data_IF_009060221429
#
_entry.id   IF_009060221429
#
_cell.length_a   1.000
_cell.length_b   1.000
_cell.length_c   1.000
_cell.angle_alpha   90.00
_cell.angle_beta   90.00
_cell.angle_gamma   90.00
#
_symmetry.space_group_name_H-M   'P 1'
#
loop_
_entity.id
_entity.type
_entity.pdbx_description
1 polymer ?
#
# COMPACT_ATOMS: atom_id res chain seq x y z
N UNK A 1 -5.84 6.80 1.90
CA UNK A 1 -5.25 5.91 3.06
C UNK A 1 -4.55 5.76 3.62
N UNK A 2 -4.42 5.57 5.06
CA UNK A 2 -2.93 5.25 5.47
C UNK A 2 -3.26 3.98 6.53
N UNK A 3 -2.25 3.33 6.26
CA UNK A 3 -2.54 1.34 7.18
C UNK A 3 -2.18 1.91 8.74
N UNK A 4 -1.27 2.97 8.84
CA UNK A 4 -1.07 3.26 10.46
C UNK A 4 -1.95 3.72 11.11
N UNK A 5 -2.49 4.83 10.56
CA UNK A 5 -4.37 5.24 11.13
C UNK A 5 -5.16 4.60 10.60
N UNK A 6 -4.91 3.59 10.46
CA UNK A 6 -6.09 1.79 10.20
C UNK A 6 -6.09 1.24 12.07
N UNK A 7 -4.59 0.89 12.00
CA UNK A 7 -4.05 0.46 13.12
C UNK A 7 -4.47 1.63 14.44
N UNK A 8 -4.72 2.72 14.26
CA UNK A 8 -5.18 3.92 15.53
C UNK A 8 -6.54 3.68 15.50
N UNK A 9 -7.00 3.58 14.55
CA UNK A 9 -8.45 3.93 14.47
C UNK A 9 -8.96 2.30 14.98
N UNK A 10 -8.24 1.11 14.99
CA UNK A 10 -8.45 -0.34 15.73
C UNK A 10 -8.09 -0.42 17.03
N UNK A 11 -7.23 0.27 17.54
CA UNK A 11 -7.10 1.08 19.31
C UNK A 11 -7.99 1.98 19.61
N UNK A 12 -8.89 3.11 18.94
CA UNK A 12 -9.54 3.47 19.37
C UNK A 12 -11.01 2.52 19.23
N UNK A 13 -11.23 1.80 18.67
CA UNK A 13 -12.56 1.03 18.91
C UNK A 13 -12.73 -0.32 19.90
N UNK A 14 -11.40 -0.71 20.31
CA UNK A 14 -10.91 -1.20 21.26
C UNK A 14 -11.10 -0.69 22.71
N UNK A 15 -11.16 0.80 22.55
CA UNK A 15 -10.99 1.34 24.15
C UNK A 15 -12.67 1.32 23.90
N UNK A 16 -13.23 1.85 22.78
CA UNK A 16 -15.28 2.06 22.60
C UNK A 16 -15.77 0.40 23.13
N UNK A 17 -15.13 -0.86 22.49
CA UNK A 17 -15.50 -1.62 23.29
C UNK A 17 -15.65 -1.96 24.46
N UNK A 18 -14.75 -1.92 25.03
CA UNK A 18 -14.39 -2.11 26.47
C UNK A 18 -14.89 -1.04 27.11
N UNK A 19 -15.44 0.05 26.92
CA UNK A 19 -16.55 1.38 27.84
C UNK A 19 -17.53 0.42 27.47
N UNK A 20 -18.23 0.30 26.94
CA UNK A 20 -19.42 -0.41 26.18
C UNK A 20 -19.63 -1.71 27.19
N UNK A 21 -18.63 -2.49 27.25
CA UNK A 21 -18.47 -3.53 27.73
C UNK A 21 -19.24 -3.64 29.72
N UNK A 22 -17.58 -2.28 30.42
CA UNK A 22 -17.99 -2.06 31.20
C UNK A 22 -19.26 -1.63 32.15
N UNK A 23 -19.73 -0.78 30.91
CA UNK A 23 -20.63 0.21 31.29
C UNK A 23 -22.13 -0.39 31.27
N UNK A 24 -22.04 -1.87 31.06
CA UNK A 24 -23.37 -2.63 30.75
C UNK A 24 -24.16 -2.09 29.66
N UNK A 25 -23.66 -1.45 28.90
CA UNK A 25 -24.71 -0.73 27.87
C UNK A 25 -24.96 -1.88 27.03
N UNK A 26 -26.31 -1.93 26.68
CA UNK A 26 -26.51 -2.70 25.49
C UNK A 26 -26.69 -2.62 23.94
N UNK A 27 -25.83 -2.72 23.54
CA UNK A 27 -25.77 -2.11 22.07
C UNK A 27 -25.97 -2.64 21.18
N UNK A 28 -26.54 -2.34 20.51
CA UNK A 28 -26.50 -3.42 18.69
C UNK A 28 -24.88 -2.61 18.21
N UNK A 29 -24.34 -1.82 18.35
CA UNK A 29 -22.99 -1.13 18.09
C UNK A 29 -21.98 -2.04 18.24
N UNK A 30 -22.23 -2.74 19.63
CA UNK A 30 -20.82 -4.10 19.95
C UNK A 30 -20.37 -4.60 18.55
N UNK A 31 -21.74 -5.33 18.09
CA UNK A 31 -21.01 -6.23 16.94
C UNK A 31 -20.60 -5.55 15.86
N UNK A 32 -20.93 -5.00 15.62
CA UNK A 32 -20.41 -3.53 14.45
C UNK A 32 -19.04 -3.21 14.68
N UNK A 33 -18.97 -3.11 16.19
CA UNK A 33 -18.02 -2.52 16.55
C UNK A 33 -17.09 -3.89 16.36
N UNK A 34 -17.17 -4.58 16.98
CA UNK A 34 -15.83 -6.21 16.55
C UNK A 34 -15.66 -6.43 15.29
N UNK A 35 -17.06 -6.51 14.28
CA UNK A 35 -16.73 -7.04 12.98
C UNK A 35 -16.22 -5.72 12.60
N UNK A 36 -15.73 -4.42 12.21
CA UNK A 36 -14.75 -3.41 12.09
C UNK A 36 -13.12 -4.23 12.52
N UNK A 37 -13.38 -4.02 13.79
CA UNK A 37 -12.12 -4.81 14.37
C UNK A 37 -11.44 -5.57 13.80
N UNK A 38 -12.59 -6.92 13.67
CA UNK A 38 -11.89 -8.55 13.22
C UNK A 38 -11.28 -8.17 11.47
N UNK A 39 -12.50 -7.14 11.08
CA UNK A 39 -11.94 -7.17 9.11
C UNK A 39 -10.66 -6.65 9.19
N UNK A 40 -10.59 -5.26 10.13
CA UNK A 40 -9.51 -4.60 9.81
C UNK A 40 -7.63 -5.39 10.53
N UNK A 41 -8.22 -5.96 11.25
CA UNK A 41 -7.33 -7.02 12.20
C UNK A 41 -6.49 -7.84 10.63
N UNK A 42 -7.47 -8.66 10.06
CA UNK A 42 -7.27 -9.21 8.97
C UNK A 42 -6.34 -8.07 7.31
N UNK A 43 -6.79 -7.19 7.25
CA UNK A 43 -6.35 -6.36 6.37
C UNK A 43 -5.52 -6.52 6.97
N UNK A 44 -4.65 -5.69 8.19
CA UNK A 44 -3.12 -4.95 8.84
C UNK A 44 -2.34 -6.30 8.46
N UNK A 45 -2.62 -7.55 9.05
CA UNK A 45 -2.50 -8.23 9.27
C UNK A 45 -1.97 -8.73 7.60
N UNK A 46 -2.94 -8.87 6.38
CA UNK A 46 -2.24 -8.82 4.92
C UNK A 46 -1.04 -8.28 4.88
N UNK A 47 -0.95 -6.92 5.21
CA UNK A 47 0.20 -5.64 4.87
C UNK A 47 1.32 -6.01 6.09
N UNK A 48 1.48 -7.16 6.97
CA UNK A 48 2.32 -7.14 7.71
C UNK A 48 3.65 -7.95 6.86
N UNK A 49 4.46 -7.63 6.72
CA UNK A 49 5.71 -8.39 6.34
C UNK A 49 6.83 -8.08 7.04
N UNK A 50 7.27 -9.40 7.61
CA UNK A 50 8.31 -10.18 8.55
C UNK A 50 8.15 -9.06 9.79
N UNK A 51 6.71 -9.14 10.74
CA UNK A 51 6.75 -8.40 11.44
C UNK A 51 6.50 -6.74 11.45
N UNK A 52 6.75 -6.17 10.24
CA UNK A 52 6.65 -4.60 9.98
C UNK A 52 5.71 -4.76 9.42
N UNK A 53 4.44 -3.57 9.50
CA UNK A 53 3.32 -3.11 8.85
C UNK A 53 4.01 -2.20 7.43
N UNK A 54 3.40 -2.05 6.63
CA UNK A 54 4.11 -1.52 5.07
C UNK A 54 3.06 -0.20 5.31
N UNK A 55 3.82 0.88 5.02
CA UNK A 55 3.85 2.06 5.25
C UNK A 55 3.18 3.02 4.23
N UNK A 56 1.47 2.31 3.63
CA UNK A 56 0.64 3.27 2.77
C UNK A 56 0.68 4.56 3.29
N UNK A 57 0.67 5.49 3.01
CA UNK A 57 0.87 6.94 3.28
C UNK A 57 1.21 6.83 4.61
N UNK A 58 0.43 8.07 5.57
CA UNK A 58 1.27 8.53 6.94
C UNK A 58 1.41 7.72 7.48
N UNK A 59 2.37 8.26 8.72
CA UNK A 59 3.00 7.21 9.40
C UNK A 59 3.16 8.35 10.31
N UNK A 60 2.01 8.68 11.71
CA UNK A 60 2.82 9.61 12.74
C UNK A 60 3.39 8.99 13.92
N UNK A 61 3.77 7.25 13.77
CA UNK A 61 3.66 7.10 14.66
C UNK A 61 2.82 6.50 16.35
N UNK A 62 1.60 7.34 16.38
CA UNK A 62 0.61 7.53 17.31
C UNK A 62 -0.08 6.49 17.22
N UNK A 63 -0.03 6.06 18.74
CA UNK A 63 -0.79 5.09 20.01
C UNK A 63 -1.52 5.67 20.39
N UNK A 64 -2.69 4.60 20.91
CA UNK A 64 -3.28 4.96 22.12
C UNK A 64 -3.21 3.77 23.72
N UNK A 65 -2.36 2.92 22.91
CA UNK A 65 -2.12 1.97 24.30
C UNK A 65 -0.27 1.94 23.93
N UNK A 66 -0.11 2.38 25.24
CA UNK A 66 1.75 2.07 25.90
C UNK A 66 2.20 0.78 26.33
N UNK A 67 1.25 0.01 26.52
CA UNK A 67 1.42 -1.43 27.65
C UNK A 67 2.49 -2.15 27.02
N UNK A 68 2.80 -2.20 25.44
CA UNK A 68 4.10 -3.43 25.43
C UNK A 68 5.05 -2.14 24.37
N UNK A 69 6.12 -1.83 24.75
CA UNK A 69 7.36 -1.24 24.70
C UNK A 69 8.37 -2.39 23.66
N UNK A 70 8.08 -2.12 22.72
CA UNK A 70 8.74 -2.19 21.16
C UNK A 70 9.39 -1.12 20.92
N UNK A 71 10.41 -0.28 21.73
CA UNK A 71 10.36 1.19 21.62
C UNK A 71 11.86 1.27 20.24
N UNK A 72 11.98 -0.25 19.85
CA UNK A 72 13.26 0.22 18.95
C UNK A 72 12.37 0.39 17.54
N UNK A 73 11.29 -0.70 17.29
CA UNK A 73 10.71 -0.05 16.01
C UNK A 73 9.30 -0.14 16.00
N UNK A 74 9.04 1.37 15.67
CA UNK A 74 7.13 1.89 15.76
C UNK A 74 6.60 1.09 14.34
N UNK A 75 7.47 0.12 13.76
CA UNK A 75 6.68 -0.56 12.29
C UNK A 75 6.37 -1.83 12.40
N UNK A 76 6.26 -2.43 14.33
CA UNK A 76 5.86 -3.87 14.31
C UNK A 76 4.51 -3.80 15.27
N UNK A 77 3.55 -4.66 14.53
CA UNK A 77 2.32 -4.63 15.04
C UNK A 77 2.05 -5.75 15.85
N UNK A 78 3.14 -6.51 16.26
CA UNK A 78 2.96 -7.60 17.16
C UNK A 78 1.89 -7.69 18.31
N UNK A 79 2.11 -6.77 19.13
CA UNK A 79 1.49 -6.06 19.82
C UNK A 79 0.01 -5.50 19.89
N UNK A 80 -0.49 -5.22 18.73
CA UNK A 80 -1.68 -5.02 18.47
C UNK A 80 -2.53 -5.98 18.35
N UNK A 81 -2.19 -7.03 17.18
CA UNK A 81 -2.58 -8.43 17.03
C UNK A 81 -2.48 -9.57 18.55
N UNK A 82 -1.54 -9.20 19.40
CA UNK A 82 -1.39 -9.87 20.71
C UNK A 82 -2.84 -9.53 21.76
N UNK A 83 -2.86 -7.88 21.53
CA UNK A 83 -4.30 -7.37 22.57
C UNK A 83 -5.25 -7.76 21.65
N UNK A 84 -5.31 -7.30 20.32
CA UNK A 84 -7.03 -8.04 19.69
C UNK A 84 -6.92 -9.50 19.99
N UNK A 85 -5.74 -10.19 19.78
CA UNK A 85 -6.51 -11.86 20.46
C UNK A 85 -6.61 -12.02 21.92
N UNK A 86 -5.85 -11.41 23.05
CA UNK A 86 -6.48 -10.78 24.17
C UNK A 86 -7.91 -10.95 24.77
N UNK A 87 -8.73 -10.09 23.70
CA UNK A 87 -10.01 -9.65 23.85
C UNK A 87 -10.63 -10.64 23.14
N UNK A 88 -10.15 -11.50 22.30
CA UNK A 88 -11.05 -12.69 20.99
C UNK A 88 -10.53 -13.60 21.27
N UNK A 89 -9.72 -14.13 22.28
CA UNK A 89 -9.41 -15.52 22.50
C UNK A 89 -11.07 -16.61 22.45
N UNK A 90 -10.87 -17.43 21.80
CA UNK A 90 -11.93 -18.00 21.47
C UNK A 90 -12.81 -18.13 20.08
N UNK A 91 -13.01 -16.47 19.91
CA UNK A 91 -14.03 -16.08 18.67
C UNK A 91 -13.10 -16.27 17.02
N UNK A 92 -11.58 -16.09 17.53
CA UNK A 92 -10.88 -15.63 16.41
C UNK A 92 -10.72 -16.89 15.24
N UNK A 93 -11.97 -16.96 14.31
CA UNK A 93 -11.81 -17.68 13.03
C UNK A 93 -10.97 -16.59 12.10
N UNK A 94 -9.95 -16.55 11.79
CA UNK A 94 -9.10 -15.85 10.79
C UNK A 94 -10.38 -15.65 9.38
N UNK A 95 -10.93 -14.64 9.22
CA UNK A 95 -11.50 -13.95 7.76
C UNK A 95 -11.26 -13.77 7.23
N UNK A 96 -9.87 -14.44 6.46
CA UNK A 96 -9.41 -13.37 5.36
C UNK A 96 -10.03 -13.79 4.14
N UNK A 97 -10.33 -12.91 3.50
CA UNK A 97 -11.12 -13.61 1.91
C UNK A 97 -10.47 -14.28 1.35
N UNK A 98 -11.38 -15.23 0.73
CA UNK A 98 -10.33 -16.46 0.25
C UNK A 98 -10.27 -15.71 -1.17
N UNK A 99 -8.89 -15.53 -1.79
CA UNK A 99 -8.06 -14.82 -2.83
C UNK A 99 -9.17 -15.62 -3.94
N UNK A 100 -9.29 -15.04 -5.16
CA UNK A 100 -10.09 -15.32 -6.41
C UNK A 100 -9.16 -16.47 -6.69
N UNK A 101 -9.79 -18.10 -6.47
CA UNK A 101 -9.42 -19.33 -7.30
C UNK A 101 -9.48 -19.18 -8.92
N UNK A 102 -9.13 -18.29 -9.86
CA UNK A 102 -9.38 -18.86 -11.20
C UNK A 102 -8.17 -18.82 -11.13
N UNK A 103 -7.80 -20.33 -11.73
CA UNK A 103 -6.53 -21.57 -12.59
C UNK A 103 -6.21 -21.14 -13.36
N UNK A 104 -6.62 -19.74 -14.26
CA UNK A 104 -6.03 -19.52 -15.91
C UNK A 104 -4.96 -18.64 -16.19
N UNK A 105 -4.09 -19.05 -16.28
CA UNK A 105 -2.71 -18.07 -16.27
C UNK A 105 -2.96 -18.07 -17.93
N UNK A 106 -3.70 -16.51 -18.31
CA UNK A 106 -3.68 -16.55 -20.12
C UNK A 106 -2.83 -15.31 -19.82
N UNK A 107 -2.07 -14.38 -20.93
CA UNK A 107 -1.73 -13.67 -21.20
C UNK A 107 -2.21 -12.21 -21.13
N UNK A 108 -2.32 -11.44 -20.45
CA UNK A 108 -3.42 -10.51 -21.10
C UNK A 108 -2.47 -9.70 -22.02
N UNK A 109 -3.85 -9.57 -22.42
CA UNK A 109 -3.26 -8.54 -23.62
C UNK A 109 -4.00 -7.03 -23.51
N UNK A 110 -2.83 -6.41 -23.37
CA UNK A 110 -2.90 -5.22 -23.36
C UNK A 110 -3.48 -3.96 -24.19
N UNK A 111 -3.31 -5.00 -25.13
CA UNK A 111 -4.01 -3.38 -26.46
C UNK A 111 -5.37 -3.76 -26.53
N UNK A 112 -6.06 -4.92 -26.11
CA UNK A 112 -7.38 -4.43 -25.90
C UNK A 112 -7.95 -3.23 -24.85
N UNK A 113 -7.07 -2.80 -24.03
CA UNK A 113 -7.57 -1.43 -23.00
C UNK A 113 -7.34 -0.22 -23.77
N UNK A 114 -7.24 -0.15 -25.08
CA UNK A 114 -6.04 1.04 -25.53
C UNK A 114 -7.66 1.23 -26.64
N UNK A 115 -8.16 1.80 -26.88
CA UNK A 115 -8.74 2.65 -28.35
C UNK A 115 -8.20 2.34 -29.22
N UNK A 116 -6.59 2.75 -29.21
CA UNK A 116 -5.88 2.90 -30.53
C UNK A 116 -4.63 2.32 -29.80
N UNK A 117 -4.18 1.19 -29.93
CA UNK A 117 -2.70 0.89 -29.51
C UNK A 117 -1.59 1.66 -29.90
N UNK A 118 -2.17 2.51 -31.53
CA UNK A 118 -0.80 2.95 -32.13
C UNK A 118 -0.44 3.71 -31.54
N UNK A 119 -1.66 4.80 -30.74
CA UNK A 119 -1.72 6.13 -30.02
C UNK A 119 -0.07 5.61 -28.75
N UNK A 120 -0.08 4.84 -28.59
CA UNK A 120 1.08 4.46 -27.14
C UNK A 120 2.58 5.16 -27.96
N UNK A 121 2.98 5.95 -27.19
CA UNK A 121 4.13 6.94 -27.33
C UNK A 121 5.01 6.44 -26.40
N UNK A 122 5.19 5.64 -25.33
CA UNK A 122 6.28 5.43 -24.31
C UNK A 122 5.41 3.53 -23.86
N UNK A 123 6.46 2.93 -24.15
CA UNK A 123 6.15 1.55 -23.55
C UNK A 123 7.77 1.51 -22.45
N UNK A 124 7.21 0.97 -21.17
CA UNK A 124 9.21 0.56 -20.82
C UNK A 124 8.47 -0.84 -19.84
N UNK A 125 9.67 -2.43 -19.87
CA UNK A 125 9.66 -2.73 -19.14
C UNK A 125 10.61 -2.96 -18.10
N UNK A 126 10.30 -2.69 -16.50
CA UNK A 126 11.24 -3.00 -15.98
C UNK A 126 12.01 -4.59 -15.23
N UNK A 127 12.74 -4.48 -14.50
CA UNK A 127 13.55 -5.22 -14.29
C UNK A 127 12.63 -6.75 -13.45
N UNK A 128 12.27 -8.04 -14.16
CA UNK A 128 11.80 -8.67 -13.65
C UNK A 128 12.63 -9.22 -11.96
N UNK A 129 11.31 -9.50 -11.26
CA UNK A 129 11.69 -10.02 -10.22
C UNK A 129 11.17 -11.09 -9.84
N UNK A 130 12.18 -12.56 -9.22
CA UNK A 130 11.71 -13.69 -8.67
C UNK A 130 11.00 -13.55 -7.58
N UNK A 131 9.64 -13.37 -7.64
CA UNK A 131 8.76 -13.46 -6.06
C UNK A 131 8.29 -14.74 -5.42
N UNK A 132 7.84 -15.24 -6.28
CA UNK A 132 6.82 -16.25 -5.22
C UNK A 132 7.68 -17.60 -6.07
N UNK A 133 8.19 -18.15 -5.21
CA UNK A 133 8.53 -19.79 -4.97
C UNK A 133 7.15 -21.23 -5.12
N UNK A 134 6.62 -20.43 -4.20
CA UNK A 134 5.29 -21.10 -3.86
C UNK A 134 3.95 -20.35 -4.33
N UNK A 135 3.14 -21.32 -3.69
CA UNK A 135 1.37 -21.13 -4.21
C UNK A 135 1.18 -19.45 -3.28
N UNK A 136 0.60 -18.86 -4.26
CA UNK A 136 -0.02 -17.07 -3.48
C UNK A 136 -1.42 -17.26 -3.81
N UNK A 137 -1.74 -16.00 -2.91
CA UNK A 137 -3.05 -15.73 -3.39
C UNK A 137 -3.43 -14.10 -3.16
N UNK A 138 -4.07 -13.83 -4.59
CA UNK A 138 -4.46 -12.40 -4.64
C UNK A 138 -5.72 -11.88 -3.39
N UNK A 139 -5.09 -11.19 -2.89
CA UNK A 139 -6.31 -10.38 -2.37
C UNK A 139 -6.59 -8.60 -2.39
N UNK A 140 -7.93 -8.33 -2.88
CA UNK A 140 -8.25 -7.19 -3.27
C UNK A 140 -8.81 -6.30 -2.30
N UNK A 141 -8.73 -5.18 -2.35
CA UNK A 141 -9.08 -3.71 -1.17
C UNK A 141 -9.65 -2.86 -1.65
N UNK A 142 -10.54 -3.32 -2.69
CA UNK A 142 -10.82 -2.17 -3.77
C UNK A 142 -11.44 -0.17 -3.17
N UNK A 143 -11.74 -0.47 -2.39
CA UNK A 143 -12.36 0.81 -1.59
C UNK A 143 -10.90 1.51 -0.49
N UNK A 144 -10.19 0.53 -0.29
CA UNK A 144 -8.54 0.87 0.29
C UNK A 144 -7.41 1.17 -0.69
N UNK A 145 -7.97 0.74 -2.07
CA UNK A 145 -7.36 0.61 -3.54
C UNK A 145 -6.07 0.19 -3.03
N UNK A 146 -6.01 -0.58 -2.71
CA UNK A 146 -4.97 -1.79 -2.74
C UNK A 146 -4.95 -3.52 -3.23
N UNK A 147 -4.11 -3.66 -3.83
CA UNK A 147 -3.79 -5.22 -4.46
C UNK A 147 -2.88 -5.85 -3.80
N UNK A 148 -3.09 -7.00 -3.03
CA UNK A 148 -1.49 -7.63 -2.32
C UNK A 148 -1.93 -8.78 -3.15
N UNK A 149 -0.62 -9.38 -3.86
CA UNK A 149 -0.47 -11.14 -3.84
C UNK A 149 0.73 -11.52 -2.60
N UNK A 150 0.51 -12.44 -1.92
CA UNK A 150 1.30 -12.82 -0.84
C UNK A 150 0.75 -14.50 -0.61
N UNK A 151 2.57 -14.84 -0.47
CA UNK A 151 2.52 -16.66 -0.06
C UNK A 151 1.61 -16.20 1.27
N UNK A 152 1.38 -17.72 2.08
CA UNK A 152 0.47 -17.75 3.08
C UNK A 152 1.16 -17.22 4.76
N UNK A 153 2.53 -17.86 4.58
CA UNK A 153 3.40 -17.52 5.77
C UNK A 153 3.90 -15.50 5.57
N UNK A 154 4.09 -14.99 4.32
CA UNK A 154 3.81 -13.50 4.05
C UNK A 154 5.70 -13.52 4.09
N UNK A 155 6.35 -14.75 3.83
CA UNK A 155 7.77 -14.29 3.09
C UNK A 155 7.98 -14.23 1.76
N UNK A 156 6.88 -14.22 0.81
CA UNK A 156 6.49 -13.62 -0.59
C UNK A 156 5.62 -13.05 -0.40
N UNK A 157 5.50 -11.17 -1.21
CA UNK A 157 4.81 -10.34 -0.68
C UNK A 157 5.30 -9.71 -1.88
N UNK A 158 4.21 -9.02 -2.70
CA UNK A 158 3.91 -7.81 -4.19
C UNK A 158 2.63 -7.07 -3.59
N UNK A 159 2.86 -5.65 -3.35
CA UNK A 159 1.52 -5.04 -3.59
C UNK A 159 1.45 -4.07 -4.29
N UNK A 160 0.35 -2.98 -5.16
CA UNK A 160 0.39 -2.34 -5.91
C UNK A 160 -0.91 -1.21 -5.58
N UNK A 161 -0.25 0.43 -5.32
CA UNK A 161 -1.28 1.24 -4.85
C UNK A 161 -2.37 1.58 -6.22
N UNK A 162 -3.43 1.60 -6.23
CA UNK A 162 -4.42 1.42 -7.69
C UNK A 162 -6.00 2.25 -7.23
N UNK A 163 -6.00 3.24 -6.48
CA UNK A 163 -7.70 3.47 -6.28
C UNK A 163 -8.07 5.04 -5.80
N UNK A 164 -9.10 5.27 -5.16
CA UNK A 164 -9.13 6.46 -4.95
C UNK A 164 -8.20 7.08 -3.99
N UNK A 165 -8.14 8.62 -4.21
CA UNK A 165 -6.63 9.19 -2.87
C UNK A 165 -8.27 9.34 -1.84
N UNK A 166 -7.75 9.07 -0.17
CA UNK A 166 -8.54 9.13 0.92
C UNK A 166 -8.90 10.16 1.02
N UNK A 167 -10.51 10.03 1.89
CA UNK A 167 -10.64 11.12 2.83
C UNK A 167 -11.57 11.86 2.13
N UNK A 168 -12.22 11.19 1.21
CA UNK A 168 -13.17 11.80 -0.10
C UNK A 168 -12.31 12.80 -1.32
N UNK A 169 -11.68 12.25 -1.35
CA UNK A 169 -10.53 13.01 -2.22
C UNK A 169 -9.86 14.34 -1.54
N UNK A 170 -9.61 14.51 -0.70
CA UNK A 170 -8.26 15.56 0.04
C UNK A 170 -7.31 14.98 0.24
N UNK A 171 -7.72 13.78 1.10
CA UNK A 171 -6.16 13.08 0.54
C UNK A 171 -4.88 13.57 1.72
N UNK A 172 -5.52 14.14 2.60
CA UNK A 172 -4.70 14.59 4.16
C UNK A 172 -3.97 13.34 4.41
N UNK A 173 -3.90 11.91 4.48
CA UNK A 173 -3.17 11.37 4.74
C UNK A 173 -2.65 10.38 3.85
N UNK A 174 -2.96 10.72 2.10
CA UNK A 174 -2.50 9.95 1.57
C UNK A 174 -0.86 10.35 0.86
N UNK A 175 -0.27 9.74 -0.12
CA UNK A 175 0.82 10.42 -0.39
C UNK A 175 0.60 9.91 -2.46
N UNK A 176 1.98 10.85 -3.45
CA UNK A 176 1.82 10.43 -4.27
C UNK A 176 2.38 9.03 -5.03
N UNK A 177 1.29 7.99 -4.60
CA UNK A 177 1.91 6.84 -4.49
C UNK A 177 1.10 5.76 -5.25
N UNK A 178 0.09 6.31 -6.26
CA UNK A 178 -0.39 5.68 -7.50
C UNK A 178 0.23 5.12 -8.34
N UNK A 179 0.11 3.58 -8.57
CA UNK A 179 0.35 2.47 -9.26
C UNK A 179 2.12 2.30 -8.76
N UNK A 180 2.20 2.60 -7.29
CA UNK A 180 3.39 2.35 -6.71
C UNK A 180 3.60 0.99 -6.52
N UNK A 181 4.36 0.16 -6.02
CA UNK A 181 4.52 -1.23 -5.77
C UNK A 181 5.70 -1.37 -4.59
N UNK A 182 5.04 -2.74 -3.48
CA UNK A 182 6.00 -2.59 -2.37
C UNK A 182 6.40 -4.26 -3.02
N UNK A 183 7.59 -4.58 -2.87
CA UNK A 183 8.17 -6.17 -3.16
C UNK A 183 8.95 -6.66 -1.90
N UNK A 184 8.17 -7.51 -1.92
CA UNK A 184 9.65 -8.44 -0.41
C UNK A 184 9.35 -9.53 -0.99
N UNK A 185 11.15 -10.18 -1.43
CA UNK A 185 10.89 -11.76 -1.21
C UNK A 185 12.92 -11.81 -0.64
N UNK A 186 12.48 -13.67 -0.51
CA UNK A 186 13.89 -13.68 -0.08
C UNK A 186 14.71 -13.24 1.37
N UNK A 187 13.58 -12.79 2.05
CA UNK A 187 14.15 -11.93 3.36
C UNK A 187 14.60 -10.21 3.02
N UNK A 188 14.18 -9.93 1.63
CA UNK A 188 15.22 -8.63 1.37
C UNK A 188 13.73 -7.76 0.72
N UNK A 189 13.15 -6.30 0.89
CA UNK A 189 12.97 -5.35 0.45
C UNK A 189 13.50 -5.35 -1.34
N UNK A 190 12.86 -5.80 -2.30
CA UNK A 190 13.50 -4.54 -3.79
C UNK A 190 12.38 -3.56 -3.96
N UNK A 191 11.17 -2.98 -3.03
CA UNK A 191 10.48 -2.11 -2.97
C UNK A 191 9.48 -1.80 -2.01
N UNK A 192 10.05 -0.88 -1.55
CA UNK A 192 9.42 -0.75 -0.20
C UNK A 192 8.86 0.61 -0.30
N UNK A 193 7.88 1.53 0.45
CA UNK A 193 7.16 2.81 0.95
C UNK A 193 8.38 3.23 1.85
N UNK A 194 8.70 4.48 1.63
CA UNK A 194 9.48 5.09 2.25
C UNK A 194 9.36 5.83 3.77
N UNK A 195 7.85 5.92 4.05
CA UNK A 195 7.12 6.29 5.06
C UNK A 195 6.96 7.81 5.00
N UNK A 196 6.73 8.15 6.02
CA UNK A 196 6.70 9.31 6.04
C UNK A 196 7.36 11.12 6.32
N UNK A 197 8.51 10.64 7.13
CA UNK A 197 10.03 11.53 7.70
C UNK A 197 9.63 12.37 8.16
N UNK A 198 8.21 13.47 8.44
CA UNK A 198 7.68 14.32 9.35
C UNK A 198 6.53 14.98 8.65
N UNK A 199 6.24 16.06 9.62
CA UNK A 199 4.58 16.91 9.00
C UNK A 199 5.05 18.52 9.05
N UNK A 200 4.48 19.06 9.85
CA UNK A 200 4.80 20.58 10.06
C UNK A 200 5.95 21.44 10.23
N UNK A 201 6.76 20.40 11.30
CA UNK A 201 7.79 20.90 11.32
C UNK A 201 8.88 21.14 10.13
N UNK A 202 9.05 20.34 9.24
CA UNK A 202 9.54 20.51 7.82
C UNK A 202 9.02 19.89 7.02
N UNK A 203 8.37 20.74 6.24
CA UNK A 203 7.83 20.67 5.00
C UNK A 203 8.17 20.08 3.81
N UNK A 204 9.48 20.32 4.09
CA UNK A 204 10.47 19.78 2.60
C UNK A 204 10.62 18.87 2.52
N UNK A 205 10.98 18.25 3.73
CA UNK A 205 11.38 16.21 4.37
C UNK A 205 9.69 15.71 4.01
N UNK A 206 8.61 16.55 4.57
CA UNK A 206 7.49 16.03 4.07
C UNK A 206 6.96 15.90 2.86
N UNK A 207 7.39 17.28 2.15
CA UNK A 207 6.91 16.64 0.64
C UNK A 207 7.57 15.98 -0.03
N UNK A 208 9.32 15.82 0.37
CA UNK A 208 9.79 14.67 -0.31
C UNK A 208 9.19 13.27 -0.29
N UNK A 209 9.07 13.02 1.13
CA UNK A 209 8.38 11.54 1.51
C UNK A 209 6.52 10.84 0.87
N UNK A 210 6.22 12.37 0.72
CA UNK A 210 4.92 12.18 -0.02
C UNK A 210 4.95 12.23 -1.52
N UNK A 211 6.24 12.75 -2.09
CA UNK A 211 6.39 12.84 -3.22
C UNK A 211 6.20 11.78 -4.26
N UNK A 212 6.07 11.29 -5.51
CA UNK A 212 5.96 10.59 -6.57
C UNK A 212 7.48 9.86 -6.42
N UNK A 213 8.40 11.06 -6.60
CA UNK A 213 9.91 10.47 -6.60
C UNK A 213 10.29 9.76 -5.33
N UNK A 214 9.83 9.67 -4.53
CA UNK A 214 10.13 8.39 -3.72
C UNK A 214 9.20 7.08 -3.35
N UNK A 215 8.23 7.10 -4.40
CA UNK A 215 7.57 5.80 -4.33
C UNK A 215 8.06 5.09 -5.90
N UNK A 216 7.83 3.44 -5.65
CA UNK A 216 8.39 2.93 -6.92
C UNK A 216 7.03 2.73 -7.59
N UNK A 217 6.28 4.09 -7.91
CA UNK A 217 5.77 4.18 -9.48
C UNK A 217 5.76 4.03 -10.56
N UNK A 218 5.16 4.53 -11.47
CA UNK A 218 6.03 4.91 -12.95
C UNK A 218 7.13 6.17 -12.92
N UNK A 219 8.23 6.19 -13.42
CA UNK A 219 8.93 6.44 -13.93
C UNK A 219 8.87 7.83 -15.41
N UNK A 220 8.75 8.72 -14.99
CA UNK A 220 8.55 9.84 -15.92
C UNK A 220 9.20 10.80 -16.27
N UNK A 221 9.46 11.46 -17.58
CA UNK A 221 9.99 13.10 -17.67
C UNK A 221 8.86 13.77 -17.22
N UNK A 222 7.21 13.58 -16.72
CA UNK A 222 6.53 14.56 -16.11
C UNK A 222 7.61 15.77 -15.02
N UNK A 223 7.27 16.85 -15.45
CA UNK A 223 7.78 18.15 -13.85
C UNK A 223 6.50 18.18 -13.33
N UNK A 224 6.62 17.20 -11.61
CA UNK A 224 5.17 17.29 -10.76
C UNK A 224 5.63 18.84 -10.32
N UNK A 225 4.73 19.35 -9.82
CA UNK A 225 4.86 20.77 -9.48
C UNK A 225 5.23 20.81 -7.85
N UNK A 226 5.65 21.34 -7.25
CA UNK A 226 6.38 21.44 -5.83
C UNK A 226 5.09 21.37 -5.10
N UNK A 227 4.83 20.50 -4.17
CA UNK A 227 3.87 20.16 -3.52
C UNK A 227 3.89 21.29 -2.55
N UNK A 228 2.18 21.98 -2.61
CA UNK A 228 2.42 23.19 -1.61
C UNK A 228 2.49 23.40 -0.19
N UNK A 229 3.10 24.30 -0.08
CA UNK A 229 3.90 24.74 1.65
C UNK A 229 2.57 24.74 2.53
N UNK A 230 1.56 25.14 1.88
CA UNK A 230 0.75 25.47 2.64
C UNK A 230 -0.34 24.05 3.04
N UNK A 231 0.02 23.12 2.51
CA UNK A 231 -1.27 22.31 1.96
C UNK A 231 -0.14 20.78 2.46
N UNK A 232 0.44 20.30 3.70
CA UNK A 232 1.04 19.29 4.19
C UNK A 232 0.18 18.31 4.34
N UNK A 233 -1.46 18.49 4.52
CA UNK A 233 -2.50 17.64 4.81
C UNK A 233 -3.23 17.40 3.68
N UNK A 234 -3.34 17.60 2.39
CA UNK A 234 -3.85 18.07 1.23
C UNK A 234 -2.90 17.21 -0.02
N UNK A 235 -3.60 16.68 -0.85
CA UNK A 235 -3.07 16.27 -1.81
C UNK A 235 -3.95 17.10 -3.45
N UNK A 236 -3.79 16.92 -4.61
CA UNK A 236 -4.18 17.04 -5.32
C UNK A 236 -4.90 15.74 -6.37
N UNK A 237 -6.33 15.62 -6.52
CA UNK A 237 -7.06 14.63 -7.03
C UNK A 237 -5.96 14.16 -8.41
N UNK A 238 -5.78 12.73 -7.46
CA UNK A 238 -4.75 11.59 -8.35
C UNK A 238 -5.55 10.33 -8.01
N UNK A 239 -6.77 9.84 -8.29
CA UNK A 239 -7.29 8.81 -8.49
C UNK A 239 -6.59 7.59 -9.54
N UNK A 240 -6.35 6.17 -8.87
CA UNK A 240 -6.26 4.94 -9.26
C UNK A 240 -7.27 4.80 -10.27
N UNK A 241 -7.48 4.00 -11.48
CA UNK A 241 -8.44 3.07 -11.96
C UNK A 241 -7.93 1.93 -12.32
N UNK A 242 -8.83 0.92 -11.96
CA UNK A 242 -8.11 -0.71 -12.03
C UNK A 242 -8.82 -1.14 -12.76
N UNK A 243 -8.48 -1.34 -14.41
CA UNK A 243 -8.82 -1.77 -15.34
C UNK A 243 -9.13 -3.20 -15.32
N UNK A 244 -8.10 -4.25 -15.10
CA UNK A 244 -7.97 -5.92 -14.73
C UNK A 244 -7.65 -6.04 -13.58
N UNK A 245 -8.01 -6.93 -13.06
CA UNK A 245 -7.12 -7.65 -11.74
C UNK A 245 -7.60 -9.03 -11.38
N UNK A 246 -6.94 -9.92 -11.86
CA UNK A 246 -6.86 -11.53 -11.04
C UNK A 246 -5.50 -11.57 -10.64
N UNK A 247 -5.79 -13.48 -10.16
CA UNK A 247 -4.38 -13.76 -9.51
C UNK A 247 -2.78 -13.69 -10.28
N UNK A 248 -3.01 -13.87 -12.13
CA UNK A 248 -1.54 -13.47 -12.60
C UNK A 248 -1.51 -12.11 -12.81
N UNK A 249 -2.62 -11.31 -13.39
CA UNK A 249 -2.24 -10.13 -13.77
C UNK A 249 -3.30 -9.05 -13.42
N UNK A 250 -2.42 -7.97 -13.64
CA UNK A 250 -3.32 -6.51 -12.89
C UNK A 250 -2.78 -5.69 -14.36
N UNK A 251 -3.91 -5.05 -14.27
CA UNK A 251 -4.06 -3.42 -15.02
C UNK A 251 -4.54 -2.20 -14.85
N UNK A 252 -3.80 -1.26 -14.01
CA UNK A 252 -4.35 -0.12 -13.48
C UNK A 252 -3.55 1.23 -14.59
N UNK A 253 -4.77 2.12 -14.29
CA UNK A 253 -4.21 3.77 -14.50
C UNK A 253 -3.98 4.33 -13.96
N UNK A 254 -3.09 5.86 -14.02
CA UNK A 254 -3.50 6.87 -13.26
C UNK A 254 -3.16 8.65 -13.59
N UNK A 255 -3.73 9.10 -13.35
CA UNK A 255 -3.33 10.55 -14.36
C UNK A 255 -2.66 11.49 -13.01
N UNK A 256 -1.00 11.77 -14.14
CA UNK A 256 -0.23 12.80 -13.04
C UNK A 256 -0.10 13.70 -13.99
N UNK A 257 -0.05 14.85 -13.49
CA UNK A 257 -0.57 16.28 -14.02
C UNK A 257 -0.60 16.38 -15.17
N UNK A 258 -2.27 15.42 -15.47
CA UNK A 258 -3.17 15.64 -16.88
C UNK A 258 -2.22 14.61 -18.20
N UNK A 259 -1.44 13.82 -17.64
CA UNK A 259 -0.73 12.30 -18.07
C UNK A 259 -1.09 11.15 -17.97
N UNK A 260 -1.97 10.39 -18.19
CA UNK A 260 -2.21 8.97 -18.16
C UNK A 260 -1.52 7.95 -18.30
N UNK A 261 -0.79 7.53 -17.25
CA UNK A 261 -0.13 6.15 -17.04
C UNK A 261 -0.81 4.88 -16.76
N UNK A 262 -0.29 3.60 -17.30
CA UNK A 262 -0.73 2.84 -17.07
C UNK A 262 0.61 1.57 -16.87
N UNK A 263 0.08 0.65 -15.68
CA UNK A 263 0.52 -0.05 -15.52
C UNK A 263 0.32 -1.59 -15.47
N UNK A 264 1.02 -2.51 -15.88
CA UNK A 264 0.81 -3.93 -15.99
C UNK A 264 2.11 -4.41 -15.27
N UNK A 265 0.92 -5.21 -14.17
CA UNK A 265 2.03 -6.71 -13.67
C UNK A 265 1.17 -8.46 -14.21
N UNK A 266 2.61 -8.77 -14.60
CA UNK A 266 1.44 -10.12 -14.93
C UNK A 266 3.17 -11.02 -14.09
N UNK A 267 2.38 -12.26 -13.64
CA UNK A 267 3.38 -13.20 -12.69
C UNK A 267 3.45 -14.28 -13.60
N UNK A 268 4.27 -14.87 -13.50
CA UNK A 268 4.68 -15.70 -14.90
C UNK A 268 5.28 -17.03 -13.91
N UNK A 269 4.94 -18.29 -13.46
CA UNK A 269 5.70 -19.19 -12.66
C UNK A 269 6.70 -18.44 -11.31
N UNK A 270 6.10 -17.13 -10.83
CA UNK A 270 6.41 -17.01 -9.51
C UNK A 270 7.41 -15.53 -10.08
N UNK A 271 7.83 -15.18 -11.33
CA UNK A 271 8.42 -14.03 -11.92
C UNK A 271 7.56 -12.92 -12.11
N UNK A 272 7.72 -12.01 -11.59
CA UNK A 272 6.82 -10.59 -11.61
C UNK A 272 7.47 -9.93 -12.56
N UNK A 273 6.86 -9.60 -13.93
CA UNK A 273 6.97 -8.26 -15.04
C UNK A 273 6.06 -8.03 -14.85
N UNK A 274 6.69 -5.98 -14.74
CA UNK A 274 6.22 -4.90 -14.52
C UNK A 274 6.03 -4.24 -15.57
N UNK A 275 5.40 -3.84 -16.77
CA UNK A 275 5.52 -2.56 -18.08
C UNK A 275 4.64 -1.36 -17.67
N UNK A 276 5.16 -0.29 -17.75
CA UNK A 276 4.58 0.95 -17.53
C UNK A 276 4.25 1.31 -19.40
N UNK A 277 3.09 2.15 -19.73
CA UNK A 277 2.48 2.63 -20.65
C UNK A 277 2.36 3.86 -20.78
N UNK A 278 2.67 5.05 -21.70
CA UNK A 278 1.85 6.48 -21.75
C UNK A 278 1.85 6.79 -23.49
N UNK A 279 0.68 7.49 -23.82
CA UNK A 279 -0.03 8.12 -24.81
C UNK A 279 0.88 9.45 -24.47
N UNK A 280 1.08 9.88 -23.74
CA UNK A 280 1.32 11.54 -22.87
C UNK A 280 2.33 11.80 -22.62
N UNK A 281 3.29 10.89 -22.21
CA UNK A 281 4.29 11.33 -21.57
C UNK A 281 5.70 10.18 -21.88
N UNK A 282 7.08 10.53 -21.98
CA UNK A 282 7.94 9.77 -21.83
C UNK A 282 8.57 9.13 -20.54
N UNK A 283 8.07 7.64 -20.45
CA UNK A 283 8.33 6.80 -19.50
C UNK A 283 10.00 6.67 -19.26
N UNK A 284 10.77 6.04 -18.45
CA UNK A 284 11.95 5.51 -18.21
C UNK A 284 11.85 4.02 -17.41
N UNK A 285 12.72 3.71 -17.69
CA UNK A 285 12.89 1.92 -17.04
C UNK A 285 13.43 2.33 -15.63
N UNK A 286 13.35 1.81 -14.59
CA UNK A 286 14.00 0.97 -13.63
C UNK A 286 15.55 0.53 -14.14
N UNK A 287 16.45 0.70 -13.68
CA UNK A 287 17.63 0.07 -13.79
C UNK A 287 17.95 -0.97 -13.04
N UNK A 288 17.72 -0.74 -11.86
CA UNK A 288 17.45 -1.96 -10.62
C UNK A 288 16.81 -1.74 -9.53
N UNK A 289 15.86 -2.74 -8.84
CA UNK A 289 15.02 -2.90 -7.56
C UNK A 289 15.94 -2.91 -6.54
N UNK A 290 15.71 -2.04 -4.92
CA UNK A 290 16.17 -2.12 -4.08
C UNK A 290 16.64 -0.89 -3.12
N UNK A 291 17.29 0.05 -2.67
CA UNK A 291 17.50 1.10 -1.35
C UNK A 291 17.44 2.02 -2.42
N UNK A 292 17.71 2.33 -3.57
CA UNK A 292 18.09 3.33 -4.65
C UNK A 292 17.15 3.43 -5.51
N UNK A 293 16.51 4.33 -5.41
CA UNK A 293 15.55 4.86 -6.40
C UNK A 293 15.86 6.27 -6.83
N UNK A 294 15.55 5.95 -8.19
CA UNK A 294 16.43 6.67 -9.26
C UNK A 294 17.92 7.37 -9.22
N UNK A 295 18.87 6.34 -8.72
CA UNK A 295 19.80 7.01 -8.45
C UNK A 295 20.08 7.59 -7.37
N UNK A 296 19.37 8.05 -6.36
CA UNK A 296 20.05 9.17 -4.82
C UNK A 296 19.10 7.99 -4.20
N UNK A 297 19.53 8.20 -2.72
CA UNK A 297 19.81 7.33 -2.19
C UNK A 297 18.22 7.68 -1.19
N UNK A 298 17.18 7.12 -1.60
CA UNK A 298 15.75 7.25 -1.08
C UNK A 298 15.87 6.90 0.59
N UNK A 299 15.91 7.91 1.42
CA UNK A 299 16.11 8.38 3.18
C UNK A 299 14.43 7.28 3.13
N UNK A 300 14.83 6.14 4.51
CA UNK A 300 13.81 5.59 4.69
C UNK A 300 13.10 6.07 6.32
N UNK A 301 12.05 6.21 6.38
CA UNK A 301 11.39 6.45 7.88
C UNK A 301 10.52 5.78 8.24
N UNK A 302 10.95 5.35 9.67
CA UNK A 302 10.37 4.07 10.41
C UNK A 302 9.26 5.05 10.96
N UNK A 303 8.72 6.14 11.13
CA UNK A 303 7.62 6.64 11.70
C UNK A 303 8.22 8.40 11.90
N UNK A 304 7.33 8.54 12.65
CA UNK A 304 7.26 10.29 12.47
C UNK A 304 9.21 10.68 12.98
N UNK A 305 9.56 11.89 12.27
CA UNK A 305 11.05 12.11 12.69
C UNK A 305 12.26 11.27 12.73
N UNK A 306 12.18 9.60 12.47
CA UNK A 306 12.85 8.76 12.49
C UNK A 306 13.19 8.13 10.95
N UNK A 307 14.46 8.97 10.43
CA UNK A 307 14.66 9.07 9.27
C UNK A 307 15.95 8.31 9.20
N UNK A 308 16.06 7.52 8.56
CA UNK A 308 17.71 6.65 8.11
C UNK A 308 18.36 6.61 6.82
#
# INVERSE_FOLDING_TARGET
>A
GSSHYSALAIEALLICKLAIEELDINSSVLATIERIILTNKNFLNLLTINGELSQIGDNDSGRLFYFYFDEDNPLRMNWLYDLISFFYSGKSKTLLPKGSNEESFSTLDITTYFEDPNLIQSEVEHPSIKVFSNQFDLYSFKEFGIYIWRNQDGSEYLSIRCGRLGQNGVGGHSHYDQLSIECFTNGTWYARDPGTGTYTDNIEIRNNFRSVNYHWGPKSNIKYPKLDEFDCFKLRINDGEVLHNDKYNFLGSAVFEGNKIFRAISINNGIVTIKDFSKDCELEAYTSWGEKNHGTKVQFSEGYKRIN
#
